data_IF_848054033202
#
_entry.id   IF_848054033202
#
_cell.length_a   1.000
_cell.length_b   1.000
_cell.length_c   1.000
_cell.angle_alpha   90.00
_cell.angle_beta   90.00
_cell.angle_gamma   90.00
#
_symmetry.space_group_name_H-M   'P 1'
#
loop_
_entity.id
_entity.type
_entity.pdbx_description
1 polymer ?
#
# COMPACT_ATOMS: atom_id res chain seq x y z
N UNK A 1 14.81 8.33 -2.08
CA UNK A 1 14.76 7.22 -1.83
C UNK A 1 14.30 7.88 -0.20
N UNK A 2 13.69 7.28 0.52
CA UNK A 2 13.27 7.01 1.79
C UNK A 2 12.93 5.95 2.58
N UNK A 3 13.46 6.02 3.91
CA UNK A 3 13.99 4.91 4.90
C UNK A 3 13.61 4.94 6.27
N UNK A 4 12.99 4.55 6.67
CA UNK A 4 12.94 3.92 8.38
C UNK A 4 13.27 2.63 9.15
N UNK A 5 13.80 2.44 9.62
CA UNK A 5 15.00 0.90 9.86
C UNK A 5 15.20 0.22 8.57
N UNK A 6 14.61 -1.03 8.85
CA UNK A 6 14.34 -1.94 8.06
C UNK A 6 13.15 -1.80 6.20
N UNK A 7 12.45 -0.78 6.66
CA UNK A 7 11.81 -0.11 5.26
C UNK A 7 12.45 0.63 4.20
N UNK A 8 11.99 0.72 3.57
CA UNK A 8 12.33 1.26 2.03
C UNK A 8 10.93 1.54 1.29
N UNK A 9 11.23 3.26 0.79
CA UNK A 9 10.50 3.51 -0.18
C UNK A 9 11.63 4.00 -1.58
N UNK A 10 11.42 3.81 -2.70
CA UNK A 10 12.92 4.39 -3.41
C UNK A 10 11.36 5.04 -5.09
N UNK A 11 11.64 5.79 -5.14
CA UNK A 11 11.07 6.71 -6.42
C UNK A 11 11.56 6.98 -7.60
N UNK A 12 11.50 6.27 -8.42
CA UNK A 12 12.67 6.07 -9.85
C UNK A 12 11.69 6.72 -10.97
N UNK A 13 11.91 7.54 -11.84
CA UNK A 13 11.70 7.75 -13.17
C UNK A 13 10.94 6.59 -14.17
N UNK A 14 9.96 6.50 -14.73
CA UNK A 14 9.67 5.45 -15.02
C UNK A 14 8.41 6.37 -16.77
N UNK A 15 8.12 5.50 -17.27
CA UNK A 15 7.19 6.33 -18.37
C UNK A 15 5.56 6.11 -17.82
N UNK A 16 5.35 4.67 -17.12
CA UNK A 16 3.94 4.75 -16.54
C UNK A 16 4.13 4.33 -14.58
N UNK A 17 3.06 4.77 -13.79
CA UNK A 17 3.21 4.25 -13.23
C UNK A 17 3.08 2.63 -12.67
N UNK A 18 3.99 2.37 -12.03
CA UNK A 18 4.63 1.19 -11.63
C UNK A 18 4.97 1.20 -9.92
N UNK A 19 4.74 -0.52 -9.46
CA UNK A 19 4.80 -0.29 -7.75
C UNK A 19 5.38 -2.03 -8.02
N UNK A 20 6.53 -1.54 -7.40
CA UNK A 20 7.04 -3.41 -7.10
C UNK A 20 6.60 -3.32 -5.59
N UNK A 21 6.27 -4.59 -4.61
CA UNK A 21 6.02 -3.84 -3.35
C UNK A 21 5.92 -5.28 -2.51
N UNK A 22 7.21 -5.45 -1.48
CA UNK A 22 7.07 -6.30 -0.62
C UNK A 22 6.84 -5.87 0.63
N UNK A 23 5.87 -6.91 1.00
CA UNK A 23 5.24 -7.08 2.62
C UNK A 23 5.89 -7.99 3.71
N UNK A 24 6.02 -7.70 4.75
CA UNK A 24 6.60 -8.88 5.37
C UNK A 24 6.19 -8.74 6.81
N UNK A 25 4.84 -9.44 6.95
CA UNK A 25 4.35 -9.90 8.29
C UNK A 25 4.12 -11.02 9.40
N UNK A 26 4.20 -11.32 10.41
CA UNK A 26 4.12 -12.71 10.72
C UNK A 26 3.07 -14.03 10.09
N UNK A 27 3.09 -14.73 10.05
CA UNK A 27 2.72 -16.23 9.88
C UNK A 27 1.05 -15.80 10.57
N UNK A 28 -0.08 -15.90 9.55
CA UNK A 28 0.08 -16.82 8.17
C UNK A 28 -0.03 -16.15 6.69
N UNK A 29 0.76 -14.76 6.88
CA UNK A 29 0.43 -13.64 5.99
C UNK A 29 2.06 -13.67 5.21
N UNK A 30 3.11 -14.17 5.95
CA UNK A 30 4.53 -14.47 5.93
C UNK A 30 4.64 -13.30 4.67
N UNK A 31 5.88 -13.53 4.35
CA UNK A 31 6.34 -12.45 3.10
C UNK A 31 5.61 -12.76 1.91
N UNK A 32 5.27 -11.27 1.46
CA UNK A 32 4.55 -11.42 -0.36
C UNK A 32 5.06 -10.32 -1.22
N UNK A 33 5.50 -10.90 -2.16
CA UNK A 33 5.52 -9.49 -2.95
C UNK A 33 4.40 -9.46 -4.70
N UNK A 34 4.68 -8.28 -4.98
CA UNK A 34 3.55 -8.03 -6.13
C UNK A 34 4.48 -7.10 -7.12
N UNK A 35 4.27 -7.35 -8.13
CA UNK A 35 4.65 -6.24 -9.85
C UNK A 35 3.48 -5.43 -9.96
N UNK A 36 3.05 -4.24 -9.90
CA UNK A 36 2.17 -4.01 -10.23
C UNK A 36 2.24 -2.84 -11.41
N UNK A 37 1.89 -2.93 -12.46
CA UNK A 37 1.77 -2.17 -13.54
C UNK A 37 0.52 -1.57 -13.93
N UNK A 38 0.60 -0.27 -13.85
CA UNK A 38 -0.48 0.48 -14.35
C UNK A 38 -0.94 0.11 -16.04
N UNK A 39 0.21 0.20 -16.75
CA UNK A 39 0.30 0.02 -18.56
C UNK A 39 -0.74 -1.18 -18.71
N UNK A 40 -0.53 -2.49 -17.58
CA UNK A 40 -0.64 -3.86 -18.43
C UNK A 40 -2.09 -3.99 -17.49
N UNK A 41 -1.77 -3.83 -16.24
CA UNK A 41 -2.98 -4.37 -15.18
C UNK A 41 -4.10 -3.29 -15.18
N UNK A 42 -5.35 -3.37 -14.67
CA UNK A 42 -6.37 -2.84 -14.53
C UNK A 42 -6.51 -2.60 -13.10
N UNK A 43 -6.12 -1.65 -12.48
CA UNK A 43 -6.61 -1.03 -11.11
C UNK A 43 -7.99 -1.57 -10.68
N UNK A 44 -9.11 -1.72 -11.18
CA UNK A 44 -10.07 -2.04 -10.86
C UNK A 44 -10.45 -3.74 -10.67
N UNK A 45 -9.34 -4.26 -11.34
CA UNK A 45 -9.83 -6.04 -11.46
C UNK A 45 -8.46 -6.39 -10.28
N UNK A 46 -7.69 -5.70 -10.69
CA UNK A 46 -6.31 -5.69 -9.97
C UNK A 46 -6.21 -5.77 -8.56
N UNK A 47 -6.18 -4.21 -8.21
CA UNK A 47 -6.18 -3.82 -7.12
C UNK A 47 -7.31 -3.63 -5.90
N UNK A 48 -8.23 -2.79 -6.98
CA UNK A 48 -9.60 -1.99 -5.86
C UNK A 48 -9.75 -3.47 -5.16
N UNK A 49 -10.14 -4.57 -5.55
CA UNK A 49 -10.92 -5.53 -4.80
C UNK A 49 -10.47 -6.02 -3.57
N UNK A 50 -8.93 -5.83 -3.13
CA UNK A 50 -8.47 -5.99 -2.54
C UNK A 50 -8.54 -5.67 -0.54
N UNK A 51 -8.98 -6.30 0.37
CA UNK A 51 -9.66 -5.88 1.69
C UNK A 51 -8.45 -5.20 2.20
N UNK A 52 -8.68 -4.68 3.25
CA UNK A 52 -7.34 -4.62 4.47
C UNK A 52 -7.44 -5.90 5.33
N UNK A 53 -6.31 -5.92 6.00
CA UNK A 53 -6.37 -6.73 6.92
C UNK A 53 -5.68 -6.60 8.27
N UNK A 54 -5.78 -7.64 9.17
CA UNK A 54 -5.43 -7.34 10.60
C UNK A 54 -5.03 -8.84 11.54
N UNK A 55 -4.55 -8.89 12.32
CA UNK A 55 -4.45 -10.36 12.96
C UNK A 55 -5.50 -10.21 13.97
N UNK A 56 -6.13 -11.20 14.43
CA UNK A 56 -7.30 -11.38 15.13
C UNK A 56 -6.96 -10.76 16.79
N UNK A 57 -5.67 -10.96 17.25
CA UNK A 57 -5.27 -10.19 18.87
C UNK A 57 -5.34 -8.70 18.58
N UNK A 58 -4.30 -8.05 17.00
CA UNK A 58 -4.41 -7.17 17.11
C UNK A 58 -6.10 -6.25 17.02
N UNK A 59 -7.44 -6.89 16.43
CA UNK A 59 -8.37 -6.66 15.59
C UNK A 59 -9.49 -6.71 17.56
N UNK A 60 -9.35 -7.56 18.26
CA UNK A 60 -9.52 -7.67 19.53
C UNK A 60 -8.90 -6.23 20.36
N UNK A 61 -7.89 -5.97 20.58
CA UNK A 61 -7.35 -5.11 21.43
C UNK A 61 -7.60 -4.06 20.95
N UNK A 62 -8.33 -3.28 19.26
CA UNK A 62 -8.52 -2.24 19.05
C UNK A 62 -10.24 -2.18 19.11
N UNK A 63 -10.63 -3.17 19.17
CA UNK A 63 -12.26 -2.76 19.71
C UNK A 63 -12.47 -2.75 21.04
N UNK A 64 -12.01 -3.50 21.99
CA UNK A 64 -11.56 -3.46 23.21
C UNK A 64 -11.09 -2.02 23.33
N UNK A 65 -10.62 -1.08 22.44
CA UNK A 65 -10.53 0.39 22.70
C UNK A 65 -11.66 1.70 22.18
N UNK A 66 -12.84 0.77 21.81
CA UNK A 66 -13.51 1.47 20.80
C UNK A 66 -13.18 1.92 19.23
N UNK A 67 -12.13 1.41 18.63
CA UNK A 67 -11.52 1.22 17.54
C UNK A 67 -11.84 0.29 16.66
N UNK A 68 -11.70 0.62 15.29
CA UNK A 68 -11.98 -0.41 14.11
C UNK A 68 -13.48 -1.07 14.32
N UNK A 69 -14.79 -0.14 14.85
CA UNK A 69 -15.99 -0.16 14.88
C UNK A 69 -16.86 -0.09 13.44
N UNK A 70 -15.97 -0.08 12.29
CA UNK A 70 -16.68 -0.02 11.11
C UNK A 70 -16.37 -1.51 10.25
N UNK A 71 -15.10 -2.07 10.94
CA UNK A 71 -14.47 -3.47 10.54
C UNK A 71 -15.72 -4.56 9.91
N UNK A 72 -15.93 -5.01 9.28
CA UNK A 72 -16.93 -6.43 8.71
C UNK A 72 -15.60 -7.40 7.88
N UNK A 73 -16.40 -8.69 8.15
CA UNK A 73 -15.35 -9.20 7.16
C UNK A 73 -15.79 -9.32 5.65
N UNK A 74 -16.58 -8.21 5.30
CA UNK A 74 -16.93 -7.84 3.93
C UNK A 74 -15.73 -7.20 3.52
N UNK A 75 -14.90 -6.14 4.63
CA UNK A 75 -14.22 -5.16 3.94
C UNK A 75 -12.33 -5.32 4.66
N UNK A 76 -12.55 -6.20 5.27
CA UNK A 76 -11.19 -6.48 6.30
C UNK A 76 -11.10 -8.27 6.36
N UNK A 77 -9.82 -8.51 5.99
CA UNK A 77 -9.54 -9.94 6.24
C UNK A 77 -9.03 -10.19 7.32
N UNK A 78 -9.55 -10.80 8.45
CA UNK A 78 -8.98 -11.20 10.17
C UNK A 78 -8.16 -12.57 9.38
N UNK A 79 -6.64 -12.31 10.02
CA UNK A 79 -6.25 -13.27 9.84
C UNK A 79 -5.87 -13.81 11.60
N UNK A 80 -6.05 -15.73 11.78
CA UNK A 80 -5.87 -16.32 12.88
C UNK A 80 -4.90 -17.02 13.16
N UNK A 81 -3.94 -17.96 13.90
CA UNK A 81 -2.91 -18.41 13.88
C UNK A 81 -3.09 -19.55 12.41
N UNK A 82 -4.13 -20.32 12.43
CA UNK A 82 -4.38 -21.48 11.57
C UNK A 82 -4.85 -20.94 9.77
N UNK A 83 -4.58 -19.31 9.76
CA UNK A 83 -4.96 -18.83 8.44
C UNK A 83 -6.01 -17.41 8.29
N UNK A 84 -6.75 -17.21 7.62
CA UNK A 84 -7.88 -16.07 7.03
C UNK A 84 -9.31 -16.51 7.54
N UNK A 85 -10.08 -16.25 8.52
CA UNK A 85 -11.33 -16.11 9.01
C UNK A 85 -12.47 -16.33 7.34
N UNK A 86 -11.63 -15.95 6.44
CA UNK A 86 -12.85 -15.72 5.70
C UNK A 86 -11.94 -16.25 4.20
N UNK A 87 -12.38 -16.61 2.96
CA UNK A 87 -11.85 -16.83 2.15
C UNK A 87 -10.76 -15.59 1.49
N UNK A 88 -9.93 -15.97 0.76
CA UNK A 88 -8.90 -14.33 -0.04
C UNK A 88 -9.68 -14.36 -1.10
N UNK A 89 -10.18 -12.95 -1.73
CA UNK A 89 -10.37 -12.89 -2.83
C UNK A 89 -8.86 -12.88 -4.12
N UNK A 90 -8.35 -13.04 -3.56
CA UNK A 90 -6.74 -13.46 -4.03
C UNK A 90 -5.98 -14.05 -3.20
N UNK A 91 -4.71 -14.98 -3.44
CA UNK A 91 -3.99 -15.51 -2.63
C UNK A 91 -2.97 -14.69 -2.58
N UNK A 92 -2.62 -13.67 -3.29
CA UNK A 92 -1.82 -12.21 -2.37
C UNK A 92 -2.79 -10.67 -2.37
N UNK A 93 -3.86 -10.81 -1.65
CA UNK A 93 -4.65 -9.99 -1.17
C UNK A 93 -4.06 -9.26 -0.58
N UNK A 94 -3.47 -9.67 0.68
CA UNK A 94 -2.75 -8.68 1.64
C UNK A 94 -1.77 -7.50 1.33
N UNK A 95 -0.71 -8.11 -0.19
CA UNK A 95 0.33 -7.15 -0.77
C UNK A 95 -0.34 -6.51 -1.65
N UNK A 96 -1.57 -6.41 -2.30
CA UNK A 96 -2.22 -6.08 -3.20
C UNK A 96 -2.98 -4.75 -2.62
N UNK A 97 -3.58 -5.17 -1.28
CA UNK A 97 -4.41 -3.91 -0.66
C UNK A 97 -3.05 -2.99 0.11
N UNK A 98 -1.87 -3.36 0.40
CA UNK A 98 -0.39 -2.50 0.36
C UNK A 98 -0.45 -1.73 -0.92
N UNK A 99 -0.40 -2.30 -1.80
CA UNK A 99 -0.69 -1.41 -3.13
C UNK A 99 -1.54 -0.32 -3.27
N UNK A 100 -3.19 -0.59 -3.09
CA UNK A 100 -3.99 0.14 -2.75
C UNK A 100 -4.04 1.06 -1.86
N UNK A 101 -3.38 1.01 -1.01
CA UNK A 101 -3.10 1.70 0.48
C UNK A 101 -2.09 3.10 -0.52
N UNK A 102 -0.64 2.36 -1.24
CA UNK A 102 0.32 3.62 -1.62
C UNK A 102 -0.38 4.14 -2.84
N UNK A 103 -1.34 3.65 -3.65
CA UNK A 103 -2.00 4.23 -4.52
C UNK A 103 -2.64 5.30 -4.11
N UNK A 104 -3.74 4.92 -3.15
CA UNK A 104 -4.49 6.61 -2.55
C UNK A 104 -3.42 7.63 -1.75
N UNK A 105 -2.53 6.89 -1.24
CA UNK A 105 -1.65 8.07 -0.76
C UNK A 105 -0.65 9.28 -1.51
N UNK A 106 -0.28 7.78 -2.88
CA UNK A 106 -0.08 8.71 -4.09
C UNK A 106 -0.85 9.90 -4.85
N UNK A 107 -2.13 9.72 -4.40
CA UNK A 107 -3.21 10.14 -5.28
C UNK A 107 -3.23 11.67 -4.24
N UNK A 108 -2.76 11.94 -3.51
CA UNK A 108 -2.57 13.25 -2.92
C UNK A 108 -2.06 14.34 -3.90
N UNK A 109 -1.04 13.72 -4.45
CA UNK A 109 -0.49 14.75 -5.78
C UNK A 109 -1.57 15.32 -7.13
N UNK A 110 -2.30 15.08 -6.79
CA UNK A 110 -3.51 15.47 -7.72
C UNK A 110 -3.27 14.53 -9.17
N UNK A 111 -2.40 14.22 -9.44
CA UNK A 111 -2.09 13.34 -10.06
C UNK A 111 -1.11 11.56 -10.27
N UNK A 112 -1.32 11.19 -11.03
CA UNK A 112 -0.58 9.85 -10.99
C UNK A 112 1.07 10.40 -11.30
N UNK A 113 2.26 10.22 -10.61
CA UNK A 113 2.96 10.29 -11.25
C UNK A 113 3.84 9.63 -12.47
N UNK A 114 4.81 9.68 -13.57
CA UNK A 114 5.12 8.59 -14.34
C UNK A 114 6.80 8.19 -13.32
N UNK A 115 6.25 7.23 -12.76
CA UNK A 115 7.56 6.48 -11.86
C UNK A 115 7.25 5.05 -11.54
N UNK A 116 8.21 4.86 -11.54
CA UNK A 116 8.39 3.18 -10.40
C UNK A 116 8.46 3.69 -9.17
N UNK A 117 7.78 2.92 -7.54
CA UNK A 117 7.94 3.27 -6.58
C UNK A 117 8.61 1.49 -6.22
N UNK A 118 9.23 1.17 -5.91
CA UNK A 118 9.95 0.39 -5.01
C UNK A 118 9.70 0.64 -3.25
N UNK A 119 9.19 -0.51 -3.28
CA UNK A 119 8.44 -0.29 -1.44
C UNK A 119 8.63 -1.85 -0.70
N UNK A 120 9.52 -1.83 -0.10
CA UNK A 120 9.46 -2.84 1.19
C UNK A 120 9.12 -2.31 2.11
N UNK A 121 8.15 -3.33 2.96
CA UNK A 121 8.04 -2.78 4.53
C UNK A 121 7.22 -1.40 4.62
N UNK A 122 7.13 -0.79 3.78
CA UNK A 122 6.55 0.46 3.56
C UNK A 122 5.03 0.47 4.30
N UNK A 123 4.77 1.93 4.72
CA UNK A 123 3.36 2.41 4.84
C UNK A 123 3.19 3.56 4.73
N UNK A 124 1.63 4.25 5.27
CA UNK A 124 1.85 5.51 5.14
C UNK A 124 3.13 6.57 5.52
N UNK A 125 3.72 6.61 6.51
CA UNK A 125 4.73 7.04 7.27
C UNK A 125 5.30 7.67 5.82
N UNK A 126 6.06 6.65 5.22
CA UNK A 126 6.89 6.16 4.05
C UNK A 126 6.02 7.13 3.05
N UNK A 127 5.00 6.92 2.36
CA UNK A 127 4.39 7.17 1.51
C UNK A 127 3.96 8.39 1.41
N UNK A 128 3.69 9.23 2.60
CA UNK A 128 3.58 10.78 2.68
C UNK A 128 4.48 11.30 2.51
N UNK A 129 5.85 10.94 3.29
CA UNK A 129 7.14 11.41 3.00
C UNK A 129 7.53 12.08 1.74
N UNK A 130 7.23 10.41 0.84
CA UNK A 130 7.67 10.78 -0.72
C UNK A 130 6.62 11.96 -1.51
N UNK A 131 5.50 11.76 -1.36
CA UNK A 131 4.67 12.26 -1.54
C UNK A 131 4.74 14.04 -1.30
N UNK A 132 5.03 14.17 -0.21
CA UNK A 132 5.91 15.64 0.00
C UNK A 132 6.95 16.07 -0.77
N UNK A 133 7.82 15.35 -0.95
CA UNK A 133 9.27 15.82 -1.47
C UNK A 133 8.90 15.94 -2.78
N UNK A 134 8.01 15.00 -3.64
CA UNK A 134 7.42 15.15 -4.89
C UNK A 134 6.73 16.50 -5.16
N UNK A 135 5.40 16.85 -3.83
CA UNK A 135 5.19 18.27 -4.31
C UNK A 135 5.70 19.36 -3.94
N UNK A 136 7.12 18.99 -3.23
CA UNK A 136 7.77 20.20 -3.41
C UNK A 136 8.96 20.62 -4.54
N UNK A 137 8.99 19.58 -5.50
CA UNK A 137 9.82 19.18 -6.27
C UNK A 137 9.17 19.67 -7.83
N UNK A 138 7.57 19.22 -7.95
CA UNK A 138 7.12 20.15 -8.85
C UNK A 138 6.52 21.23 -8.73
N UNK A 139 6.72 21.94 -7.42
CA UNK A 139 6.55 23.57 -7.20
C UNK A 139 7.47 24.11 -7.65
N UNK A 140 8.71 23.90 -7.18
CA UNK A 140 9.85 24.50 -7.49
C UNK A 140 10.16 24.10 -8.92
N UNK A 141 9.74 23.05 -9.57
CA UNK A 141 9.78 23.03 -11.61
C UNK A 141 9.22 23.98 -12.05
N UNK A 142 7.54 24.23 -11.27
CA UNK A 142 7.22 25.72 -12.09
C UNK A 142 7.09 26.91 -11.88
N UNK A 143 8.07 27.19 -10.67
CA UNK A 143 8.67 28.43 -9.93
C UNK A 143 9.82 28.78 -11.15
N UNK A 144 10.35 28.19 -11.64
CA UNK A 144 11.74 28.28 -12.40
C UNK A 144 11.34 27.83 -14.07
N UNK A 145 10.22 27.36 -14.16
CA UNK A 145 9.88 27.47 -15.95
C UNK A 145 8.91 29.15 -16.27
N UNK A 146 8.51 30.03 -15.30
CA UNK A 146 8.05 31.13 -15.51
C UNK A 146 9.14 32.63 -15.51
#
# INVERSE_FOLDING_TARGET
VFRDGDKLLAVLPAPDFRVRMTIDFPAPVGTQYVDYDSASESYRAAVAPNRTFGFRHEVEALLARGLAMGGSLENAVVFDVDGPLVPLRSADEPVRHKVLDLIGDFALLGAYPQCEVVAIKSGHALHYAAVRALAERAAFAASTAG
#
